data_IF_509356676026
#
_entry.id   IF_509356676026
#
_cell.length_a   1.000
_cell.length_b   1.000
_cell.length_c   1.000
_cell.angle_alpha   90.00
_cell.angle_beta   90.00
_cell.angle_gamma   90.00
#
_symmetry.space_group_name_H-M   'P 1'
#
loop_
_entity.id
_entity.type
_entity.pdbx_description
1 polymer ?
#
# COMPACT_ATOMS: atom_id res chain seq x y z
N UNK A 1 -18.60 -0.17 7.96
CA UNK A 1 -17.63 -1.06 7.15
C UNK A 1 -16.97 -2.40 8.08
N UNK A 2 -16.96 -3.48 7.81
CA UNK A 2 -16.29 -4.52 8.59
C UNK A 2 -14.95 -4.25 8.55
N UNK A 3 -14.03 -3.96 7.93
CA UNK A 3 -13.16 -3.57 8.30
C UNK A 3 -12.00 -2.12 8.64
N UNK A 4 -13.35 -1.55 9.03
CA UNK A 4 -13.19 0.23 9.64
C UNK A 4 -12.22 0.21 11.12
N UNK A 5 -12.41 -0.90 12.00
CA UNK A 5 -11.60 -1.28 13.12
C UNK A 5 -10.27 -1.52 12.78
N UNK A 6 -9.91 -1.98 11.92
CA UNK A 6 -8.57 -2.67 11.36
C UNK A 6 -7.71 -1.38 10.73
N UNK A 7 -8.55 -0.48 10.16
CA UNK A 7 -7.82 0.77 9.27
C UNK A 7 -7.81 1.54 10.40
N UNK A 8 -8.99 2.24 11.42
CA UNK A 8 -8.77 3.25 12.19
C UNK A 8 -7.53 2.66 12.98
N UNK A 9 -7.08 1.82 13.66
CA UNK A 9 -5.65 1.54 14.38
C UNK A 9 -4.58 1.70 13.83
N UNK A 10 -4.67 1.09 12.16
CA UNK A 10 -4.09 1.11 11.12
C UNK A 10 -3.65 2.84 11.35
N UNK A 11 -4.26 3.71 10.62
CA UNK A 11 -3.90 4.86 10.58
C UNK A 11 -3.22 5.85 12.04
N UNK A 12 -3.95 5.36 12.86
CA UNK A 12 -3.43 6.36 14.28
C UNK A 12 -1.89 5.38 14.37
N UNK A 13 -1.73 4.12 13.93
CA UNK A 13 -0.19 3.47 14.13
C UNK A 13 0.62 4.13 13.39
N UNK A 14 0.30 4.73 12.33
CA UNK A 14 1.06 5.00 11.34
C UNK A 14 0.79 6.66 11.00
N UNK A 15 0.19 7.32 10.85
CA UNK A 15 -0.24 8.37 11.40
C UNK A 15 -0.85 8.64 9.56
N UNK A 16 -1.21 7.85 8.81
CA UNK A 16 -1.95 7.84 7.65
C UNK A 16 -3.67 8.32 7.13
N UNK A 17 -3.76 9.08 6.88
CA UNK A 17 -5.79 9.35 6.96
C UNK A 17 -6.36 7.74 6.60
N UNK A 18 -7.28 7.49 7.19
CA UNK A 18 -8.17 6.12 6.96
C UNK A 18 -8.76 6.29 5.39
N UNK A 19 -9.40 8.17 5.04
CA UNK A 19 -9.68 7.90 3.78
C UNK A 19 -8.58 7.69 2.85
N UNK A 20 -7.26 7.53 2.87
CA UNK A 20 -6.49 7.36 2.33
C UNK A 20 -6.68 5.68 1.98
N UNK A 21 -6.55 5.19 3.50
CA UNK A 21 -6.12 3.87 3.23
C UNK A 21 -7.50 3.00 2.81
N UNK A 22 -8.91 3.97 3.27
CA UNK A 22 -10.10 2.75 2.28
C UNK A 22 -9.79 3.29 0.76
N UNK A 23 -9.59 4.60 0.23
CA UNK A 23 -9.13 4.88 -0.98
C UNK A 23 -8.40 3.86 -1.93
N UNK A 24 -7.33 3.01 -0.97
CA UNK A 24 -6.48 2.53 -1.86
C UNK A 24 -7.09 0.99 -1.68
N UNK A 25 -7.61 0.40 -0.69
CA UNK A 25 -8.88 -0.64 -0.56
C UNK A 25 -9.63 -0.68 -1.90
N UNK A 26 -10.29 0.25 -1.89
CA UNK A 26 -11.45 0.00 -2.74
C UNK A 26 -10.52 -0.18 -4.13
N UNK A 27 -9.76 1.11 -4.43
CA UNK A 27 -9.00 0.71 -5.75
C UNK A 27 -8.52 -0.81 -5.70
N UNK A 28 -7.36 -1.24 -4.98
CA UNK A 28 -6.55 -2.03 -5.29
C UNK A 28 -7.25 -3.71 -5.16
N UNK A 29 -8.44 -3.60 -4.51
CA UNK A 29 -9.17 -4.84 -3.94
C UNK A 29 -10.56 -4.75 -4.35
N UNK A 30 -11.30 -3.59 -4.22
CA UNK A 30 -12.69 -3.56 -4.26
C UNK A 30 -12.70 -4.60 -2.78
N UNK A 31 -12.18 -3.87 -1.48
CA UNK A 31 -12.33 -4.60 -0.17
C UNK A 31 -12.15 -6.41 -0.56
N UNK A 32 -11.78 -7.24 -1.28
CA UNK A 32 -11.75 -8.50 -1.54
C UNK A 32 -10.19 -9.11 -0.66
N UNK A 33 -10.44 -9.67 0.30
CA UNK A 33 -9.30 -9.90 1.29
C UNK A 33 -8.64 -11.06 0.35
N UNK A 34 -8.79 -12.23 -0.36
CA UNK A 34 -8.34 -12.83 -1.61
C UNK A 34 -7.62 -12.74 -2.74
N UNK A 35 -7.76 -11.24 -2.87
CA UNK A 35 -7.40 -10.80 -4.22
C UNK A 35 -6.20 -10.97 -4.60
N UNK A 36 -5.74 -11.17 -6.05
CA UNK A 36 -4.26 -11.27 -6.73
C UNK A 36 -4.28 -11.09 -7.45
N UNK A 37 -3.11 -10.03 -8.16
CA UNK A 37 -3.04 -9.17 -9.19
C UNK A 37 -1.94 -10.38 -10.28
N UNK A 38 -1.98 -9.84 -11.19
CA UNK A 38 -1.33 -10.60 -12.48
C UNK A 38 0.14 -10.44 -12.18
N UNK A 39 0.30 -9.49 -11.13
CA UNK A 39 2.16 -9.39 -10.66
C UNK A 39 2.10 -10.22 -8.82
N UNK A 40 1.13 -10.81 -8.52
CA UNK A 40 1.43 -10.99 -7.52
C UNK A 40 1.49 -10.26 -6.53
N UNK A 41 0.47 -8.98 -6.40
CA UNK A 41 0.10 -8.05 -5.52
C UNK A 41 -0.83 -8.93 -4.66
N UNK A 42 -0.56 -9.07 -3.20
CA UNK A 42 -1.85 -9.86 -2.71
C UNK A 42 -2.47 -9.04 -1.26
N UNK A 43 -3.74 -9.00 -1.94
CA UNK A 43 -4.51 -9.13 -0.32
C UNK A 43 -5.62 -7.89 -0.92
N UNK A 44 -6.09 -7.42 0.33
CA UNK A 44 -7.39 -6.01 0.66
C UNK A 44 -6.64 -4.99 0.34
N UNK A 45 -4.87 -4.68 0.45
CA UNK A 45 -4.19 -3.56 0.04
C UNK A 45 -3.02 -3.49 -1.15
N UNK A 46 -3.10 -4.82 -2.08
CA UNK A 46 -2.32 -5.51 -2.93
C UNK A 46 -0.86 -5.32 -2.36
N UNK A 47 -0.39 -6.18 -1.69
CA UNK A 47 1.18 -5.90 -1.33
C UNK A 47 2.35 -6.89 -2.38
N UNK A 48 3.00 -6.38 -2.77
CA UNK A 48 3.83 -7.46 -3.40
C UNK A 48 5.17 -7.10 -2.06
N UNK A 49 5.22 -8.96 -2.30
CA UNK A 49 6.14 -9.35 -0.89
C UNK A 49 7.49 -8.57 -1.15
N UNK A 50 7.82 -8.83 -2.23
CA UNK A 50 9.55 -8.74 -2.78
C UNK A 50 9.76 -7.14 -2.87
N UNK A 51 9.01 -6.46 -3.34
CA UNK A 51 9.11 -5.00 -3.15
C UNK A 51 8.40 -4.13 -1.74
N UNK A 52 6.65 -3.93 -2.09
CA UNK A 52 6.29 -2.49 -0.59
C UNK A 52 6.64 -3.70 0.62
N UNK A 53 6.48 -5.40 0.67
CA UNK A 53 6.25 -6.19 1.99
C UNK A 53 7.52 -6.07 2.15
N UNK A 54 9.26 -6.12 1.59
CA UNK A 54 10.57 -5.70 1.77
C UNK A 54 10.58 -4.82 2.08
N UNK A 55 10.31 -3.85 1.82
CA UNK A 55 10.24 -2.22 2.45
C UNK A 55 9.80 -2.42 3.58
N UNK A 56 8.67 -2.42 3.59
CA UNK A 56 8.26 -2.25 5.32
C UNK A 56 8.74 -3.48 6.49
N UNK A 57 9.23 -4.75 6.18
CA UNK A 57 10.04 -5.56 6.96
C UNK A 57 11.04 -4.66 7.60
N UNK A 58 12.36 -4.30 6.35
CA UNK A 58 12.93 -3.66 6.59
C UNK A 58 12.99 -2.61 7.76
N UNK A 59 12.18 -1.65 7.33
CA UNK A 59 11.90 -0.20 8.40
C UNK A 59 11.84 -0.45 9.47
N UNK A 60 10.95 -1.76 9.13
CA UNK A 60 10.95 -2.48 11.06
C UNK A 60 11.98 -2.80 11.62
N UNK A 61 13.06 -3.26 10.73
CA UNK A 61 14.02 -4.15 11.47
C UNK A 61 13.78 -5.75 11.33
N UNK A 62 12.72 -6.41 10.53
CA UNK A 62 12.53 -7.44 10.46
C UNK A 62 13.40 -8.03 9.06
N UNK A 63 13.79 -8.99 8.97
CA UNK A 63 14.24 -10.03 8.05
C UNK A 63 13.12 -10.54 6.83
N UNK A 64 13.78 -10.66 6.15
CA UNK A 64 12.75 -11.36 4.52
C UNK A 64 11.64 -10.62 4.44
N UNK A 65 10.55 -11.10 3.98
CA UNK A 65 9.33 -10.70 3.44
C UNK A 65 8.16 -11.19 4.18
N UNK A 66 6.73 -10.47 3.97
CA UNK A 66 5.81 -10.84 4.63
C UNK A 66 5.42 -12.40 3.24
N UNK A 67 5.02 -13.24 3.97
CA UNK A 67 4.31 -14.31 3.28
C UNK A 67 2.57 -14.29 2.94
N UNK A 68 2.35 -15.23 1.93
CA UNK A 68 0.99 -15.46 0.95
C UNK A 68 -0.06 -15.29 2.38
N UNK A 69 0.11 -16.22 3.83
CA UNK A 69 -1.35 -16.37 4.09
C UNK A 69 -0.84 -14.82 5.60
N UNK A 70 0.06 -14.76 5.54
CA UNK A 70 0.22 -13.28 6.37
C UNK A 70 -0.70 -12.43 5.91
N UNK A 71 -0.17 -12.15 4.19
CA UNK A 71 -0.91 -10.88 3.79
C UNK A 71 -1.92 -11.41 3.38
N UNK A 72 -2.98 -12.56 3.29
CA UNK A 72 -4.29 -12.60 2.95
C UNK A 72 -4.88 -12.36 4.14
N UNK A 73 -4.47 -12.47 5.75
CA UNK A 73 -5.08 -12.02 6.73
C UNK A 73 -5.16 -10.77 6.81
N UNK A 74 -6.23 -9.68 6.64
CA UNK A 74 -7.24 -8.49 7.07
C UNK A 74 -6.02 -7.70 7.77
N UNK A 75 -6.12 -7.92 8.78
CA UNK A 75 -5.33 -7.65 9.79
C UNK A 75 -3.59 -6.95 9.88
N UNK A 76 -3.21 -7.80 9.07
CA UNK A 76 -2.20 -8.00 8.41
C UNK A 76 -1.47 -7.15 7.74
N UNK A 77 -2.55 -7.27 6.55
CA UNK A 77 -2.81 -6.98 5.56
C UNK A 77 -2.60 -5.49 5.41
N UNK A 78 -3.87 -5.37 5.96
CA UNK A 78 -4.08 -3.58 6.09
C UNK A 78 -2.77 -2.76 6.93
N UNK A 79 -2.28 -3.44 8.13
CA UNK A 79 -1.09 -3.04 8.92
C UNK A 79 0.21 -2.48 7.78
N UNK A 80 0.47 -3.25 6.99
CA UNK A 80 1.64 -3.48 6.31
C UNK A 80 1.44 -2.91 5.52
N UNK A 81 0.26 -2.67 4.65
CA UNK A 81 0.07 -1.38 3.72
C UNK A 81 0.05 -0.22 4.07
N UNK A 82 -0.43 0.36 5.15
CA UNK A 82 -1.11 1.52 6.12
C UNK A 82 1.03 2.09 6.01
N UNK A 83 1.26 1.01 6.80
CA UNK A 83 3.13 0.93 7.05
C UNK A 83 3.85 1.87 5.53
N UNK A 84 3.60 0.90 4.26
CA UNK A 84 3.95 1.31 3.42
C UNK A 84 3.60 2.95 2.75
N UNK A 85 2.18 3.12 3.01
CA UNK A 85 1.72 4.48 2.83
C UNK A 85 2.59 5.43 3.26
N UNK A 86 2.89 5.15 4.95
CA UNK A 86 3.54 5.71 5.33
C UNK A 86 4.95 6.22 4.98
N UNK A 87 5.76 5.20 4.58
CA UNK A 87 7.05 5.33 4.07
C UNK A 87 6.95 6.04 2.49
N UNK A 88 5.88 6.04 1.98
CA UNK A 88 5.70 7.02 0.49
C UNK A 88 5.51 8.12 1.70
N UNK A 89 4.45 8.70 2.24
CA UNK A 89 4.40 9.89 2.43
C UNK A 89 5.84 10.49 3.45
N UNK A 90 6.37 9.97 4.01
CA UNK A 90 7.46 10.36 4.71
C UNK A 90 8.69 10.86 3.51
N UNK A 91 8.88 10.10 2.34
CA UNK A 91 9.54 10.24 1.29
C UNK A 91 9.16 11.57 0.19
N UNK A 92 7.92 11.82 0.22
CA UNK A 92 7.42 13.07 -0.29
C UNK A 92 7.18 13.96 0.43
N UNK A 93 7.35 14.02 1.53
CA UNK A 93 6.97 15.36 2.43
C UNK A 93 8.17 16.34 2.16
N UNK A 94 9.38 15.91 2.37
CA UNK A 94 10.32 17.14 1.64
C UNK A 94 10.51 17.70 0.35
N UNK A 95 9.92 17.02 -0.21
CA UNK A 95 9.88 17.26 -1.78
C UNK A 95 8.34 18.21 -2.26
N UNK A 96 7.74 17.56 -1.96
CA UNK A 96 6.31 18.04 -2.00
C UNK A 96 5.50 18.27 -0.71
N UNK A 97 5.08 20.00 -0.85
CA UNK A 97 4.68 20.71 0.00
C UNK A 97 3.41 20.94 0.08
N UNK A 98 2.99 21.45 -1.28
CA UNK A 98 1.24 21.04 -1.11
C UNK A 98 1.03 19.19 -0.60
N UNK A 99 -0.06 19.40 -0.09
CA UNK A 99 -0.66 18.34 0.65
C UNK A 99 -1.55 17.57 0.00
N UNK A 100 -2.14 18.53 -1.24
CA UNK A 100 -2.95 17.59 -2.52
C UNK A 100 -2.26 16.77 -3.63
N UNK A 101 -0.90 17.73 -4.14
CA UNK A 101 -0.20 17.23 -4.48
C UNK A 101 0.58 15.90 -3.94
N UNK A 102 0.68 16.31 -2.89
CA UNK A 102 1.78 15.18 -2.44
C UNK A 102 0.98 14.24 -2.17
N UNK A 103 -0.27 14.13 -1.57
CA UNK A 103 -1.39 12.94 -2.05
C UNK A 103 -1.73 12.01 -3.05
N UNK A 104 -1.30 12.83 -3.89
CA UNK A 104 -1.57 12.50 -5.33
C UNK A 104 -0.57 11.43 -5.63
N UNK A 105 1.22 12.31 -5.74
CA UNK A 105 2.22 11.22 -5.92
C UNK A 105 1.93 10.05 -4.89
N UNK A 106 1.84 10.05 -3.34
CA UNK A 106 1.47 8.95 -2.96
C UNK A 106 0.70 7.97 -3.25
N UNK A 107 -0.39 8.25 -3.87
CA UNK A 107 -1.07 7.23 -4.48
C UNK A 107 -0.73 6.99 -5.69
N UNK A 108 0.10 7.97 -6.50
CA UNK A 108 0.42 7.14 -7.67
C UNK A 108 1.75 5.93 -7.18
N UNK A 109 2.57 6.32 -6.40
CA UNK A 109 3.62 5.65 -6.09
C UNK A 109 3.07 4.35 -5.81
N UNK A 110 1.86 4.45 -4.53
CA UNK A 110 1.46 2.98 -4.32
C UNK A 110 1.20 2.13 -5.97
N UNK A 111 0.60 2.61 -6.53
CA UNK A 111 -0.43 1.85 -7.43
C UNK A 111 1.17 1.69 -8.23
N UNK A 112 1.73 2.31 -9.24
CA UNK A 112 2.96 1.69 -9.31
C UNK A 112 3.78 0.90 -9.23
N UNK A 113 4.17 0.98 -7.63
CA UNK A 113 4.42 -0.32 -6.57
C UNK A 113 3.68 -1.54 -7.18
N UNK A 114 2.39 -1.74 -7.17
CA UNK A 114 1.73 -2.91 -7.82
C UNK A 114 2.09 -3.12 -9.33
N UNK A 115 2.55 -2.49 -9.84
CA UNK A 115 2.81 -3.28 -11.18
C UNK A 115 2.17 -2.10 -12.38
N UNK A 116 1.25 -1.70 -12.15
CA UNK A 116 0.32 -1.47 -12.98
C UNK A 116 0.01 -0.51 -13.61
N UNK A 117 0.59 0.88 -12.75
CA UNK A 117 0.97 2.32 -13.29
C UNK A 117 1.82 2.45 -14.41
N UNK A 118 3.04 1.30 -14.02
CA UNK A 118 4.55 1.12 -14.66
C UNK A 118 4.17 0.67 -15.90
N UNK A 119 3.51 -0.67 -16.19
CA UNK A 119 2.85 -1.04 -17.58
C UNK A 119 2.19 0.05 -18.27
N UNK A 120 1.32 0.73 -17.67
CA UNK A 120 0.86 2.18 -18.76
C UNK A 120 1.50 2.81 -19.35
N UNK A 121 2.67 3.73 -18.30
CA UNK A 121 4.20 4.14 -18.70
C UNK A 121 4.64 3.59 -19.77
N UNK A 122 4.91 1.87 -19.43
CA UNK A 122 6.09 1.61 -20.63
C UNK A 122 5.30 1.22 -22.28
N UNK A 123 3.87 1.25 -22.12
CA UNK A 123 2.72 0.83 -23.13
C UNK A 123 3.34 2.51 -24.04
N UNK A 124 2.73 3.72 -23.12
CA UNK A 124 2.86 4.87 -23.43
C UNK A 124 4.24 5.17 -24.41
N UNK A 125 5.28 4.74 -24.05
CA UNK A 125 6.58 4.84 -24.38
C UNK A 125 7.02 4.45 -25.48
N UNK A 126 6.21 3.19 -25.85
CA UNK A 126 6.47 2.68 -27.04
C UNK A 126 5.96 3.76 -28.28
#
# INVERSE_FOLDING_TARGET
>A
HKYLPLVRRASAKYGVEESLILAIMQTESSFIPYAVSRSDALGLMQIMPNTAGRDVFKSQGRSGVPGRSYLFDPASNIDTGTAYLAILQNTYLGEISNPTSRRYAVITAYNGGAGSVLRVFHSDKK
#
